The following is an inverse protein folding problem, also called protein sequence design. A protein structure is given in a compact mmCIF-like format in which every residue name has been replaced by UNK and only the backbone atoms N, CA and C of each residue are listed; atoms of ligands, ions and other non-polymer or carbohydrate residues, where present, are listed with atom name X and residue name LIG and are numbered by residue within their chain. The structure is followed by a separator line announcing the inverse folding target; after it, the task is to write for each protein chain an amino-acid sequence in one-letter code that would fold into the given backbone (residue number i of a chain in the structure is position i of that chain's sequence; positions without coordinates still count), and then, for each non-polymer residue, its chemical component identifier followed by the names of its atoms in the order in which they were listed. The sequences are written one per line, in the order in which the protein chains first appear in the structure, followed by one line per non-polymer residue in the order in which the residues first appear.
data_IF_017886568385
#
_entry.id   IF_017886568385
#
_cell.length_a   1.000
_cell.length_b   1.000
_cell.length_c   1.000
_cell.angle_alpha   90.00
_cell.angle_beta   90.00
_cell.angle_gamma   90.00
#
_symmetry.space_group_name_H-M   'P 1'
#
loop_
_entity.id
_entity.type
_entity.pdbx_description
1 polymer ?
#
# COMPACT_ATOMS: atom_id res chain seq x y z
N UNK A 1 61.53 10.51 -50.26
CA UNK A 1 60.35 11.01 -50.24
C UNK A 1 59.15 10.39 -49.71
N UNK A 2 58.10 9.75 -48.52
CA UNK A 2 56.95 8.92 -48.63
C UNK A 2 56.28 10.05 -47.81
N UNK A 3 54.97 10.46 -48.00
CA UNK A 3 54.38 11.65 -47.40
C UNK A 3 53.01 10.25 -47.01
N UNK A 4 53.08 10.10 -45.78
CA UNK A 4 51.87 9.64 -44.92
C UNK A 4 50.82 10.38 -44.62
N UNK A 5 49.42 9.71 -45.31
CA UNK A 5 48.43 10.57 -45.11
C UNK A 5 48.00 10.13 -43.97
N UNK A 6 47.41 11.33 -43.43
CA UNK A 6 46.23 11.07 -42.20
C UNK A 6 45.04 10.98 -42.18
N UNK A 7 44.58 9.75 -42.03
CA UNK A 7 43.20 9.46 -42.37
C UNK A 7 42.27 9.99 -41.12
N UNK A 8 41.97 11.17 -41.51
CA UNK A 8 40.71 11.32 -39.97
C UNK A 8 39.75 10.88 -40.39
N UNK A 9 39.61 10.21 -39.33
CA UNK A 9 38.05 9.27 -38.82
C UNK A 9 37.25 9.88 -38.49
N UNK A 10 36.28 10.43 -38.84
CA UNK A 10 35.11 11.19 -38.27
C UNK A 10 34.04 9.99 -37.48
N UNK A 11 34.32 10.73 -36.26
CA UNK A 11 33.11 9.64 -35.30
C UNK A 11 31.80 10.65 -35.30
N UNK A 12 31.00 9.06 -36.16
CA UNK A 12 30.06 9.60 -36.51
C UNK A 12 29.43 9.14 -34.99
N UNK A 13 28.70 10.08 -34.46
CA UNK A 13 28.06 10.38 -33.01
C UNK A 13 26.52 9.65 -33.52
N UNK A 14 25.88 8.10 -33.64
CA UNK A 14 24.73 7.97 -33.69
C UNK A 14 23.93 8.45 -32.47
N UNK A 15 22.83 9.24 -32.45
CA UNK A 15 22.19 9.36 -31.57
C UNK A 15 21.48 8.20 -31.43
N UNK A 16 21.79 8.17 -29.59
CA UNK A 16 20.80 6.50 -29.45
C UNK A 16 19.49 7.09 -29.56
N UNK A 17 18.75 5.70 -30.23
CA UNK A 17 17.27 6.60 -30.81
C UNK A 17 16.28 6.81 -29.52
N UNK A 18 15.51 7.45 -29.49
CA UNK A 18 15.20 8.00 -28.12
C UNK A 18 13.51 6.52 -27.71
N UNK A 19 14.20 5.65 -26.78
CA UNK A 19 12.94 4.72 -26.48
C UNK A 19 11.56 5.62 -25.61
N UNK A 20 10.92 5.41 -26.59
CA UNK A 20 9.45 5.98 -26.77
C UNK A 20 8.91 5.06 -25.07
N UNK A 21 9.53 5.74 -24.01
CA UNK A 21 8.58 5.07 -22.92
C UNK A 21 6.83 5.42 -22.98
N UNK A 22 6.58 3.51 -23.10
CA UNK A 22 5.28 3.85 -22.82
C UNK A 22 4.78 4.19 -21.60
N UNK A 23 3.91 5.08 -21.05
CA UNK A 23 3.18 5.31 -20.07
C UNK A 23 2.91 4.18 -19.06
N UNK A 24 3.55 4.05 -17.83
CA UNK A 24 2.54 2.82 -17.39
C UNK A 24 1.41 3.14 -16.36
N UNK A 25 0.33 2.32 -16.32
CA UNK A 25 -0.84 2.78 -15.92
C UNK A 25 -0.55 2.06 -14.68
N UNK A 26 -0.84 2.73 -13.37
CA UNK A 26 -0.69 2.16 -11.74
C UNK A 26 -2.02 2.79 -11.32
N UNK A 27 -2.19 1.83 -10.55
CA UNK A 27 -3.43 1.63 -9.18
C UNK A 27 -2.86 2.09 -7.91
N UNK A 28 -3.30 2.92 -7.09
CA UNK A 28 -2.33 2.59 -6.00
C UNK A 28 -4.07 2.28 -4.63
N UNK A 29 -3.73 1.57 -3.95
CA UNK A 29 -4.29 1.09 -2.69
C UNK A 29 -3.21 1.90 -1.47
N UNK A 30 -4.30 2.76 -0.70
CA UNK A 30 -3.60 3.00 0.38
C UNK A 30 -4.96 1.45 1.39
N UNK A 31 -4.30 0.47 2.10
CA UNK A 31 -4.63 -0.49 2.50
C UNK A 31 -4.70 -0.59 3.92
N UNK A 32 -5.79 0.01 4.61
CA UNK A 32 -6.07 0.19 5.92
C UNK A 32 -7.14 -1.18 6.56
N UNK A 33 -5.91 -2.27 7.72
CA UNK A 33 -6.74 -2.66 8.41
C UNK A 33 -7.57 -2.01 9.51
N UNK A 34 -8.58 -2.19 9.36
CA UNK A 34 -9.36 -1.26 10.60
C UNK A 34 -9.42 -1.97 12.36
N UNK A 35 -9.53 -3.49 11.98
CA UNK A 35 -9.50 -3.80 13.31
C UNK A 35 -8.06 -4.62 13.81
N UNK A 36 -7.12 -3.93 13.44
CA UNK A 36 -5.81 -4.09 13.60
C UNK A 36 -5.61 -5.71 13.79
N UNK A 37 -3.78 -5.93 13.94
CA UNK A 37 -3.45 -7.14 13.69
C UNK A 37 -3.29 -8.60 15.36
N UNK A 38 -3.46 -9.71 14.91
CA UNK A 38 -3.24 -10.59 15.70
C UNK A 38 -4.04 -11.17 17.11
N UNK A 39 -4.18 -10.42 18.02
CA UNK A 39 -4.92 -10.80 19.26
C UNK A 39 -6.47 -10.63 19.02
N UNK A 40 -7.00 -12.15 19.84
CA UNK A 40 -8.52 -12.37 19.57
C UNK A 40 -8.93 -12.15 18.39
N UNK A 41 -7.80 -12.18 16.72
CA UNK A 41 -8.86 -12.66 15.54
C UNK A 41 -8.85 -10.84 15.85
N UNK A 42 -8.19 -10.19 15.58
CA UNK A 42 -8.80 -8.74 15.97
C UNK A 42 -9.94 -7.67 16.57
N UNK A 43 -10.62 -8.65 17.52
CA UNK A 43 -11.74 -8.50 17.95
C UNK A 43 -10.95 -7.86 19.09
N UNK A 44 -11.36 -6.47 19.68
CA UNK A 44 -11.14 -5.68 20.85
C UNK A 44 -12.52 -5.04 21.63
N UNK A 45 -14.00 -5.33 21.29
CA UNK A 45 -14.81 -4.77 21.83
C UNK A 45 -15.41 -3.62 20.87
N UNK A 46 -16.91 -3.27 21.58
CA UNK A 46 -17.76 -1.98 20.78
C UNK A 46 -16.57 -1.05 21.38
N UNK A 47 -16.43 -0.62 22.72
CA UNK A 47 -15.75 0.65 22.76
C UNK A 47 -14.27 0.47 22.13
N UNK A 48 -13.58 0.17 22.20
CA UNK A 48 -12.62 -0.05 21.17
C UNK A 48 -12.92 0.40 19.48
N UNK A 49 -13.77 -0.36 19.12
CA UNK A 49 -14.50 -0.35 17.38
C UNK A 49 -14.52 1.22 17.72
N UNK A 50 -15.48 1.92 18.26
CA UNK A 50 -15.81 3.14 18.44
C UNK A 50 -14.63 4.05 18.46
N UNK A 51 -13.54 3.86 19.63
CA UNK A 51 -12.90 5.01 19.60
C UNK A 51 -12.06 4.61 18.47
N UNK A 52 -11.52 3.80 17.53
CA UNK A 52 -10.59 3.38 16.30
C UNK A 52 -11.34 3.88 15.29
N UNK A 53 -12.78 4.27 14.89
CA UNK A 53 -13.60 4.82 13.98
C UNK A 53 -13.38 6.26 14.30
N UNK A 54 -13.31 7.07 15.77
CA UNK A 54 -12.97 8.17 15.68
C UNK A 54 -11.21 8.71 15.47
N UNK A 55 -10.60 7.99 16.10
CA UNK A 55 -9.20 8.10 15.34
C UNK A 55 -9.19 7.90 14.17
N UNK A 56 -9.61 6.98 13.15
CA UNK A 56 -9.84 7.02 11.69
C UNK A 56 -9.97 8.42 11.01
N UNK A 57 -11.17 8.95 11.69
CA UNK A 57 -11.95 10.18 11.30
C UNK A 57 -11.36 11.27 11.26
N UNK A 58 -10.94 11.53 12.43
CA UNK A 58 -10.36 12.68 12.69
C UNK A 58 -9.18 12.70 12.00
N UNK A 59 -8.19 11.56 12.47
CA UNK A 59 -6.80 12.10 12.00
C UNK A 59 -6.97 11.60 10.54
N UNK A 60 -6.60 10.37 10.51
CA UNK A 60 -6.44 9.27 9.30
C UNK A 60 -6.81 10.25 7.30
N UNK A 61 -8.72 10.12 8.10
CA UNK A 61 -9.21 10.56 7.02
C UNK A 61 -8.21 12.44 6.53
N UNK A 62 -8.66 13.27 7.65
CA UNK A 62 -8.05 14.65 7.46
C UNK A 62 -6.84 14.45 6.44
N UNK A 63 -5.65 13.69 6.77
CA UNK A 63 -4.21 13.45 6.14
C UNK A 63 -4.70 13.01 4.73
N UNK A 64 -5.79 12.08 4.60
CA UNK A 64 -6.00 11.63 3.27
C UNK A 64 -6.65 12.78 2.61
N UNK A 65 -7.33 13.27 2.98
CA UNK A 65 -8.19 14.56 2.06
C UNK A 65 -7.08 15.47 1.98
N UNK A 66 -5.70 15.41 3.20
CA UNK A 66 -4.49 16.64 2.37
C UNK A 66 -3.92 16.22 1.55
N UNK A 67 -4.33 15.06 1.12
CA UNK A 67 -2.94 14.48 0.02
C UNK A 67 -2.93 15.40 -1.08
N UNK A 68 -1.93 15.51 -1.64
CA UNK A 68 -1.77 16.47 -2.91
C UNK A 68 -2.30 15.94 -4.04
N UNK A 69 -2.03 14.21 -4.18
CA UNK A 69 -2.24 13.57 -5.26
C UNK A 69 -3.64 12.76 -4.80
N UNK A 70 -4.59 12.84 -5.33
CA UNK A 70 -5.91 12.13 -4.69
C UNK A 70 -5.97 10.87 -6.03
N UNK A 71 -5.27 10.84 -6.45
CA UNK A 71 -5.26 9.31 -8.03
C UNK A 71 -4.64 7.86 -6.69
N UNK A 72 -5.77 7.57 -5.90
CA UNK A 72 -5.65 6.54 -4.40
C UNK A 72 -6.63 5.79 -4.81
N UNK A 73 -7.32 4.82 -4.08
CA UNK A 73 -8.71 4.31 -3.53
C UNK A 73 -7.94 3.70 -2.11
N UNK A 74 -8.82 3.92 -0.66
CA UNK A 74 -8.47 3.89 0.73
C UNK A 74 -9.70 1.84 0.35
N UNK A 75 -8.80 1.00 0.60
CA UNK A 75 -9.33 -0.59 0.85
C UNK A 75 -9.15 -0.48 2.38
N UNK A 76 -10.56 -0.33 3.05
CA UNK A 76 -10.39 -0.48 4.14
C UNK A 76 -11.43 -1.89 4.32
N UNK A 77 -10.19 -2.78 5.17
CA UNK A 77 -10.42 -4.61 5.43
C UNK A 77 -11.25 -4.61 6.68
N UNK A 78 -12.27 -5.19 6.49
CA UNK A 78 -13.40 -5.63 8.04
C UNK A 78 -13.08 -7.25 8.07
N UNK A 79 -13.39 -7.33 9.36
CA UNK A 79 -13.20 -8.96 9.48
C UNK A 79 -15.17 -9.43 9.23
N UNK A 80 -15.08 -10.47 8.63
CA UNK A 80 -16.54 -10.84 8.37
C UNK A 80 -17.56 -10.64 9.08
N UNK A 81 -16.88 -10.90 10.51
CA UNK A 81 -18.13 -11.25 11.60
C UNK A 81 -18.72 -9.68 11.76
N UNK A 82 -18.13 -8.38 12.05
CA UNK A 82 -18.46 -7.47 11.85
C UNK A 82 -19.28 -6.62 10.76
N UNK A 83 -19.51 -7.18 9.27
CA UNK A 83 -19.95 -6.84 8.43
C UNK A 83 -21.44 -6.52 8.83
N UNK A 84 -21.87 -6.88 9.64
CA UNK A 84 -23.54 -6.44 10.37
C UNK A 84 -23.32 -5.25 11.24
N UNK A 85 -22.00 -5.06 11.87
CA UNK A 85 -22.01 -4.21 13.05
C UNK A 85 -22.68 -2.61 12.63
N UNK A 86 -23.37 -2.28 13.48
CA UNK A 86 -23.71 -1.09 13.07
C UNK A 86 -22.79 0.40 12.79
N UNK A 87 -22.21 0.40 13.88
CA UNK A 87 -20.86 1.28 13.69
C UNK A 87 -20.27 0.76 12.42
N UNK A 88 -20.23 -0.23 12.02
CA UNK A 88 -19.01 -0.04 10.65
C UNK A 88 -20.22 0.23 9.28
N UNK A 89 -21.57 0.07 9.39
CA UNK A 89 -22.21 0.41 8.78
C UNK A 89 -22.26 1.95 8.37
N UNK A 90 -22.22 2.43 9.76
CA UNK A 90 -22.37 4.59 9.90
C UNK A 90 -21.05 4.89 9.35
N UNK A 91 -19.58 4.02 9.08
CA UNK A 91 -18.81 4.41 8.98
C UNK A 91 -18.42 4.06 7.18
N UNK A 92 -19.03 3.12 6.29
CA UNK A 92 -19.52 2.84 4.84
C UNK A 92 -20.36 4.47 4.70
N UNK A 93 -21.56 4.51 5.14
CA UNK A 93 -22.16 5.82 5.02
C UNK A 93 -21.11 7.12 4.83
N UNK A 94 -20.79 7.30 5.88
CA UNK A 94 -19.90 8.72 5.81
C UNK A 94 -18.81 8.58 5.24
N UNK A 95 -17.90 7.00 4.77
CA UNK A 95 -16.79 7.32 3.52
C UNK A 95 -17.88 7.47 2.10
N UNK A 96 -19.24 7.09 1.71
CA UNK A 96 -20.10 7.22 0.60
C UNK A 96 -20.04 9.08 0.62
N UNK A 97 -20.24 9.81 1.38
CA UNK A 97 -20.12 10.88 1.49
C UNK A 97 -18.69 11.72 1.14
N UNK A 98 -17.86 11.28 1.03
CA UNK A 98 -16.32 11.47 0.64
C UNK A 98 -16.37 11.96 -1.06
N UNK A 99 -16.10 12.66 -1.45
CA UNK A 99 -15.90 12.63 -2.96
C UNK A 99 -14.52 12.64 -3.60
N UNK A 100 -13.52 13.14 -2.51
CA UNK A 100 -11.97 13.55 -2.93
C UNK A 100 -11.20 12.31 -3.26
N UNK A 101 -11.58 10.98 -2.76
CA UNK A 101 -10.87 9.92 -3.15
C UNK A 101 -11.96 8.80 -2.79
N UNK A 102 -11.65 7.80 -3.75
CA UNK A 102 -12.64 6.79 -3.89
C UNK A 102 -12.33 5.62 -2.30
N UNK A 103 -13.54 4.72 -1.59
CA UNK A 103 -13.18 3.95 -1.08
C UNK A 103 -14.10 2.67 -1.05
N UNK A 104 -13.20 1.40 -0.60
CA UNK A 104 -13.75 0.18 -0.76
C UNK A 104 -14.02 -0.24 0.56
N UNK A 105 -14.95 -1.22 1.07
CA UNK A 105 -14.87 -2.06 2.18
C UNK A 105 -14.86 -3.37 1.43
N UNK A 106 -13.86 -4.01 2.42
CA UNK A 106 -14.00 -5.55 2.12
C UNK A 106 -14.11 -5.90 3.29
N UNK A 107 -14.78 -7.21 3.62
CA UNK A 107 -15.18 -8.03 4.78
C UNK A 107 -14.65 -9.57 4.34
N UNK A 108 -13.21 -9.24 4.59
CA UNK A 108 -12.34 -10.94 4.48
C UNK A 108 -11.69 -11.12 5.37
N UNK A 109 -11.33 -9.58 6.64
CA UNK A 109 -10.12 -9.62 7.00
C UNK A 109 -8.65 -9.38 6.33
N UNK A 110 -7.55 -9.70 6.94
CA UNK A 110 -6.64 -8.52 6.73
C UNK A 110 -5.72 -9.50 5.57
N UNK A 111 -5.62 -8.97 4.41
CA UNK A 111 -4.97 -9.16 2.97
C UNK A 111 -3.77 -8.91 3.10
N UNK A 112 -2.66 -8.99 4.19
CA UNK A 112 -1.55 -9.31 4.07
C UNK A 112 -0.90 -10.05 5.49
N UNK A 113 0.49 -10.69 5.21
CA UNK A 113 0.98 -11.27 6.19
C UNK A 113 0.87 -11.01 7.32
N UNK A 114 0.19 -11.71 8.50
CA UNK A 114 0.14 -11.52 10.25
C UNK A 114 1.29 -12.28 11.14
N UNK A 115 2.09 -12.05 11.28
CA UNK A 115 3.41 -12.36 12.11
C UNK A 115 3.01 -13.19 13.57
N UNK A 116 1.65 -13.04 13.70
CA UNK A 116 0.90 -12.92 15.11
C UNK A 116 0.49 -14.74 14.87
N UNK A 117 0.65 -15.15 14.14
CA UNK A 117 0.27 -17.02 13.39
C UNK A 117 1.42 -17.54 13.49
N UNK A 118 0.95 -18.77 13.50
CA UNK A 118 2.12 -19.30 13.10
C UNK A 118 1.87 -19.66 11.39
N UNK A 119 3.01 -20.14 10.70
CA UNK A 119 3.37 -20.19 8.90
C UNK A 119 1.82 -20.48 8.40
N UNK A 120 1.84 -21.69 8.90
CA UNK A 120 0.45 -22.30 7.89
C UNK A 120 -0.69 -21.64 8.18
N UNK A 121 -1.41 -21.20 9.64
CA UNK A 121 -2.37 -20.36 10.10
C UNK A 121 -2.14 -19.01 9.26
N UNK A 122 -0.88 -18.35 9.06
CA UNK A 122 -1.12 -16.79 8.32
C UNK A 122 -1.31 -17.02 6.82
N UNK A 123 -0.53 -17.82 6.22
CA UNK A 123 -0.53 -18.43 5.05
C UNK A 123 -1.92 -18.68 4.39
N UNK A 124 -2.64 -19.76 5.39
CA UNK A 124 -4.46 -20.02 4.55
C UNK A 124 -5.07 -19.05 5.10
N UNK A 125 -4.70 -18.00 6.10
CA UNK A 125 -5.58 -16.86 6.25
C UNK A 125 -5.59 -15.61 4.80
N UNK A 126 -4.51 -15.34 4.71
CA UNK A 126 -3.63 -14.50 3.92
C UNK A 126 -4.70 -15.08 2.33
N UNK A 127 -4.35 -16.40 1.90
CA UNK A 127 -5.25 -16.80 0.94
C UNK A 127 -6.81 -16.77 1.09
N UNK A 128 -7.11 -17.07 1.68
CA UNK A 128 -8.71 -16.61 1.77
C UNK A 128 -9.14 -15.63 2.03
N UNK A 129 -8.35 -14.72 2.78
CA UNK A 129 -8.62 -13.00 2.53
C UNK A 129 -8.80 -12.96 1.38
N UNK A 130 -7.37 -12.70 0.68
CA UNK A 130 -7.26 -12.38 -0.66
C UNK A 130 -8.25 -12.81 -1.44
N UNK A 131 -8.60 -14.10 -1.21
CA UNK A 131 -9.52 -14.68 -2.31
C UNK A 131 -10.97 -14.03 -2.44
N UNK A 132 -11.24 -13.66 -1.07
CA UNK A 132 -12.55 -13.13 -0.69
C UNK A 132 -12.49 -11.62 -1.40
N UNK A 133 -11.24 -10.90 -0.77
CA UNK A 133 -11.61 -9.20 -1.40
C UNK A 133 -11.30 -8.91 -2.77
N UNK A 134 -10.06 -9.83 -3.29
CA UNK A 134 -9.74 -9.73 -5.13
C UNK A 134 -11.17 -9.47 -5.54
N UNK A 135 -11.92 -9.99 -5.46
CA UNK A 135 -13.36 -10.50 -6.37
C UNK A 135 -13.94 -8.68 -6.07
N UNK A 136 -14.26 -8.56 -4.82
CA UNK A 136 -14.82 -7.22 -4.66
C UNK A 136 -13.82 -6.17 -5.10
N UNK A 137 -12.84 -6.34 -5.18
CA UNK A 137 -11.49 -5.44 -5.90
C UNK A 137 -11.64 -4.81 -7.16
N UNK A 138 -12.18 -6.25 -8.21
CA UNK A 138 -11.57 -6.01 -9.77
C UNK A 138 -12.02 -5.17 -10.55
N UNK A 139 -13.44 -4.54 -10.25
CA UNK A 139 -14.20 -3.60 -10.94
C UNK A 139 -13.52 -2.70 -10.88
N UNK A 140 -12.43 -1.84 -9.54
CA UNK A 140 -11.79 -1.08 -9.23
C UNK A 140 -10.57 -1.03 -9.64
N UNK A 141 -9.95 -2.10 -9.77
CA UNK A 141 -8.88 -2.36 -10.36
C UNK A 141 -8.51 -1.76 -11.89
N UNK A 142 -9.72 -1.99 -12.44
CA UNK A 142 -9.62 -2.09 -13.85
C UNK A 142 -8.49 -2.41 -14.78
N UNK A 143 -8.08 -1.74 -15.81
CA UNK A 143 -6.76 -1.78 -16.45
C UNK A 143 -5.80 -1.36 -16.26
N UNK A 144 -4.88 -1.70 -15.47
CA UNK A 144 -3.25 -1.15 -15.51
C UNK A 144 -2.11 -2.07 -15.46
N UNK A 145 -0.86 -2.12 -15.19
CA UNK A 145 -0.36 -2.47 -15.37
C UNK A 145 0.72 -3.10 -14.13
N UNK A 146 0.36 -1.98 -13.17
CA UNK A 146 0.82 -2.11 -11.79
C UNK A 146 -0.31 -1.79 -10.58
N UNK A 147 0.09 -2.36 -9.40
CA UNK A 147 -0.82 -2.14 -8.24
C UNK A 147 0.33 -1.55 -7.32
N UNK A 148 -0.08 -0.73 -6.74
CA UNK A 148 0.54 -0.03 -5.64
C UNK A 148 -0.06 -0.48 -4.63
N UNK A 149 0.17 -1.37 -3.22
CA UNK A 149 -0.32 -1.69 -2.15
C UNK A 149 0.59 -0.85 -1.00
N UNK A 150 0.55 0.33 -0.37
CA UNK A 150 0.67 0.85 0.90
C UNK A 150 -0.25 0.34 1.97
N UNK A 151 0.57 0.00 3.25
CA UNK A 151 -0.27 -0.18 4.47
C UNK A 151 -0.71 1.05 4.78
N UNK A 152 -1.40 1.13 5.31
CA UNK A 152 -1.91 2.77 6.44
C UNK A 152 -2.84 2.19 7.06
N UNK A 153 -2.61 2.12 8.40
CA UNK A 153 -3.23 1.48 9.25
C UNK A 153 -4.02 3.04 10.10
N UNK A 154 -5.37 2.81 10.81
CA UNK A 154 -6.42 3.16 11.00
C UNK A 154 -6.06 3.87 11.69
N UNK A 155 -5.35 4.25 12.53
CA UNK A 155 -4.49 4.89 13.48
C UNK A 155 -3.03 6.07 13.12
N UNK A 156 -3.03 5.61 11.97
CA UNK A 156 -1.40 6.62 11.33
C UNK A 156 -1.80 7.42 10.69
N UNK A 157 -0.81 8.66 10.16
CA UNK A 157 -1.15 9.35 9.33
C UNK A 157 0.27 9.35 8.01
N UNK A 158 0.40 9.66 6.65
CA UNK A 158 1.53 9.47 5.95
C UNK A 158 1.21 11.07 5.37
N UNK A 159 2.40 12.08 5.27
CA UNK A 159 2.65 13.01 5.14
C UNK A 159 1.84 13.32 3.59
N UNK A 160 2.06 14.61 3.55
CA UNK A 160 0.75 15.09 2.02
C UNK A 160 0.99 14.79 1.14
N UNK A 161 1.94 14.80 0.15
CA UNK A 161 2.46 14.09 -1.01
C UNK A 161 3.40 12.98 -0.64
N UNK A 162 2.96 12.04 0.39
CA UNK A 162 3.19 10.75 0.43
C UNK A 162 2.62 9.66 -1.52
N UNK A 163 1.57 9.87 -1.68
CA UNK A 163 0.74 9.16 -2.61
C UNK A 163 1.64 9.71 -4.07
N UNK A 164 2.09 11.23 -4.20
CA UNK A 164 2.65 11.31 -5.44
C UNK A 164 4.04 11.06 -5.00
N UNK A 165 4.43 11.25 -4.41
CA UNK A 165 6.11 10.82 -4.35
C UNK A 165 6.18 9.14 -4.33
N UNK A 166 5.79 8.60 -3.75
CA UNK A 166 5.41 7.00 -3.89
C UNK A 166 5.52 6.77 -5.49
N UNK A 167 4.11 7.28 -5.79
CA UNK A 167 4.23 7.27 -7.50
C UNK A 167 5.15 7.32 -8.58
N UNK A 168 5.11 8.69 -8.11
CA UNK A 168 6.78 9.52 -9.32
C UNK A 168 8.08 8.01 -8.87
N UNK A 169 8.51 7.89 -7.43
CA UNK A 169 9.31 6.90 -7.20
C UNK A 169 9.34 5.99 -8.27
N UNK A 170 8.10 4.65 -8.16
CA UNK A 170 8.42 3.89 -9.00
C UNK A 170 8.16 3.92 -10.64
N UNK A 171 7.85 5.47 -11.42
CA UNK A 171 7.71 5.59 -12.28
C UNK A 171 9.37 5.59 -12.85
N UNK A 172 9.64 6.45 -11.77
CA UNK A 172 11.59 6.78 -12.06
C UNK A 172 12.61 5.54 -12.23
N UNK A 173 11.82 4.43 -11.21
CA UNK A 173 12.94 3.17 -10.15
C UNK A 173 11.98 2.24 -11.05
N UNK A 174 11.80 1.88 -12.04
CA UNK A 174 10.77 0.95 -12.38
C UNK A 174 11.44 -0.48 -11.91
N UNK A 175 12.44 -0.68 -11.31
CA UNK A 175 13.29 -2.22 -10.76
C UNK A 175 12.88 -2.25 -9.54
N UNK A 176 12.30 -1.23 -8.87
CA UNK A 176 12.08 -1.43 -7.45
C UNK A 176 10.63 -2.26 -7.24
N UNK A 177 10.56 -3.16 -6.01
CA UNK A 177 9.33 -3.80 -6.26
C UNK A 177 8.72 -3.51 -4.59
N UNK A 178 9.66 -3.03 -3.79
CA UNK A 178 9.42 -2.35 -2.48
C UNK A 178 10.11 -1.24 -1.70
N UNK A 179 8.90 -0.25 -0.69
CA UNK A 179 9.73 0.85 -0.34
C UNK A 179 9.58 0.55 1.24
N UNK A 180 10.15 0.58 2.73
CA UNK A 180 9.67 0.70 3.63
C UNK A 180 10.12 2.47 4.05
N UNK A 181 9.38 2.21 5.15
CA UNK A 181 9.36 3.29 5.91
C UNK A 181 9.95 2.90 7.36
N UNK A 182 11.46 3.51 7.41
CA UNK A 182 11.87 3.54 8.84
C UNK A 182 11.70 4.08 9.47
N UNK A 183 11.57 5.65 9.42
CA UNK A 183 11.43 6.75 10.38
C UNK A 183 10.65 7.35 10.38
N UNK A 184 10.06 7.79 11.12
CA UNK A 184 8.52 9.01 11.31
C UNK A 184 8.08 9.72 12.50
N UNK A 185 7.75 10.30 12.76
CA UNK A 185 7.50 11.03 14.57
C UNK A 185 6.03 10.56 14.56
N UNK A 186 6.24 10.88 16.38
CA UNK A 186 5.01 10.75 16.82
C UNK A 186 4.69 11.86 17.58
N UNK A 187 3.38 12.13 18.16
CA UNK A 187 2.90 13.01 18.31
C UNK A 187 1.97 13.19 19.96
N UNK A 188 2.22 13.53 21.03
CA UNK A 188 1.42 13.69 22.20
C UNK A 188 0.37 14.66 21.85
N UNK A 189 -1.35 14.03 21.54
CA UNK A 189 -1.93 15.00 21.10
C UNK A 189 -2.90 15.92 22.30
N UNK A 190 -2.45 15.80 23.35
CA UNK A 190 -2.99 16.76 24.52
C UNK A 190 -1.70 17.85 24.88
N UNK A 191 -0.35 17.60 24.47
CA UNK A 191 0.42 18.53 24.75
C UNK A 191 0.69 19.31 23.53
N UNK A 192 0.64 18.14 22.29
CA UNK A 192 1.51 19.29 21.28
C UNK A 192 3.04 18.28 20.47
N UNK A 193 3.58 17.70 21.60
CA UNK A 193 4.71 17.97 21.75
C UNK A 193 5.18 16.57 20.21
N UNK A 194 6.05 16.71 19.73
CA UNK A 194 6.62 15.96 18.58
C UNK A 194 8.04 15.11 19.00
N UNK A 195 8.11 14.22 18.88
CA UNK A 195 9.28 13.28 18.74
C UNK A 195 9.08 12.20 17.62
N UNK A 196 10.95 12.21 17.66
CA UNK A 196 10.74 11.33 16.15
C UNK A 196 10.65 9.86 16.52
N UNK A 197 9.83 9.16 15.78
CA UNK A 197 9.43 7.70 15.71
C UNK A 197 10.84 6.65 14.89
N UNK A 198 11.63 6.16 16.10
CA UNK A 198 13.02 5.43 15.26
C UNK A 198 13.00 4.29 15.98
N UNK A 199 12.13 3.11 15.51
CA UNK A 199 12.00 1.90 16.07
C UNK A 199 13.20 1.06 15.53
N UNK A 200 13.57 -0.07 16.74
CA UNK A 200 14.51 -0.58 16.66
C UNK A 200 13.95 -2.00 15.55
N UNK A 201 12.72 -2.25 15.41
CA UNK A 201 12.08 -3.26 14.58
C UNK A 201 11.56 -2.92 12.80
N UNK A 202 11.67 -3.28 12.04
CA UNK A 202 11.07 -2.43 10.89
C UNK A 202 9.41 -2.69 10.54
N UNK A 203 9.23 -1.51 10.84
CA UNK A 203 8.17 -0.84 11.27
C UNK A 203 7.00 -1.74 9.66
N UNK A 204 5.41 -1.52 10.24
CA UNK A 204 4.62 -2.46 9.11
C UNK A 204 4.52 -1.53 8.38
N UNK A 205 4.80 0.02 8.04
CA UNK A 205 4.91 0.49 6.94
C UNK A 205 5.86 0.43 5.71
N UNK A 206 4.80 0.23 4.46
CA UNK A 206 5.99 -0.05 3.51
C UNK A 206 4.84 -0.08 2.18
N UNK A 207 5.19 0.08 1.08
CA UNK A 207 4.36 -0.27 -0.49
C UNK A 207 5.11 -1.21 -1.04
N UNK A 208 4.37 -2.06 -1.74
CA UNK A 208 4.71 -2.98 -2.67
C UNK A 208 4.13 -3.22 -3.92
N UNK A 209 4.80 -2.84 -5.17
CA UNK A 209 4.41 -2.60 -6.46
C UNK A 209 4.24 -4.25 -6.76
N UNK A 210 3.21 -4.49 -7.18
CA UNK A 210 2.60 -5.60 -8.20
C UNK A 210 2.47 -5.59 -9.17
N UNK A 211 3.09 -6.07 -10.50
CA UNK A 211 2.53 -6.62 -11.80
C UNK A 211 1.18 -7.02 -11.10
N UNK A 212 -0.23 -6.48 -12.24
CA UNK A 212 -1.64 -6.89 -11.83
C UNK A 212 -1.93 -7.87 -11.82
N UNK A 213 -1.35 -8.89 -12.39
CA UNK A 213 -1.60 -10.60 -12.78
C UNK A 213 -1.03 -11.50 -11.84
N UNK A 214 -0.07 -10.46 -10.71
CA UNK A 214 0.22 -11.37 -9.86
C UNK A 214 -0.51 -11.31 -8.27
N UNK A 215 -0.90 -9.36 -8.20
CA UNK A 215 -1.46 -9.00 -7.68
C UNK A 215 -3.16 -9.64 -7.49
N UNK A 216 -3.62 -9.91 -8.64
CA UNK A 216 -5.18 -10.26 -8.72
C UNK A 216 -5.28 -12.01 -8.51
N UNK A 217 -3.96 -12.57 -8.33
CA UNK A 217 -3.92 -14.11 -7.98
C UNK A 217 -3.81 -13.96 -6.58
N UNK A 218 -4.53 -14.79 -5.27
CA UNK A 218 -3.91 -14.87 -3.86
C UNK A 218 -2.80 -16.03 -4.11
N UNK A 219 -2.35 -16.82 -5.17
CA UNK A 219 -1.23 -17.78 -4.43
C UNK A 219 0.32 -16.99 -4.91
N UNK A 220 -0.56 -16.64 -6.50
CA UNK A 220 0.83 -15.74 -6.85
C UNK A 220 1.51 -14.23 -6.05
N UNK A 221 0.02 -13.52 -5.12
CA UNK A 221 0.43 -12.88 -4.42
C UNK A 221 1.23 -13.39 -2.97
N UNK A 222 0.71 -13.92 -2.54
CA UNK A 222 1.35 -14.38 -1.31
C UNK A 222 2.74 -15.36 -1.76
N UNK A 223 2.69 -15.62 -2.51
CA UNK A 223 4.35 -15.61 -2.90
C UNK A 223 5.15 -14.63 -3.59
N UNK A 224 4.50 -13.76 -4.02
CA UNK A 224 5.41 -12.44 -3.82
C UNK A 224 5.60 -11.57 -2.71
N UNK A 225 4.91 -11.41 -2.04
CA UNK A 225 4.79 -10.98 -0.72
C UNK A 225 5.62 -12.16 0.49
N UNK A 226 5.77 -13.38 -0.07
CA UNK A 226 6.69 -14.05 1.11
C UNK A 226 8.04 -13.45 0.35
N UNK A 227 8.91 -12.81 0.97
CA UNK A 227 9.91 -12.58 0.72
C UNK A 227 10.61 -13.95 0.68
N UNK A 228 11.26 -13.88 -0.38
CA UNK A 228 12.24 -15.28 -0.40
C UNK A 228 13.14 -14.61 0.52
N UNK A 229 13.10 -15.67 1.48
CA UNK A 229 14.20 -15.68 2.76
C UNK A 229 15.36 -16.24 1.60
N UNK A 230 16.05 -16.08 0.89
CA UNK A 230 17.60 -16.20 0.21
C UNK A 230 17.96 -16.23 1.57
N UNK A 231 18.22 -16.81 2.42
CA UNK A 231 18.69 -16.53 3.74
C UNK A 231 20.64 -17.27 2.56
N UNK A 232 20.71 -16.03 2.21
CA UNK A 232 22.13 -16.52 1.59
C UNK A 232 23.03 -16.32 2.87
N UNK A 233 23.00 -18.20 2.91
CA UNK A 233 23.75 -18.70 3.78
C UNK A 233 25.09 -18.85 3.06
#
# INVERSE_FOLDING_TARGET
MSKKAKHKRKKLFFKKPEQIRVEQKIKHFLYCPLLGLGLFNGARGTRWLKNRILILKQFVVSSLQNQTSKNFTLWISVRPEDKQDKQIKELQTYFSGIQEFQTIFTFHGLCFYDDKFSDDIARNKLITNLHGSIGELLDTIGECDYILFSIQPSDDCHEKNFVKDIQQLFREAPNFQAIGFEQGYIMNYLTGELAEYNPITNPPFYTIKFPRDIFIDPLKHLSYTSLKCDIIE
#
